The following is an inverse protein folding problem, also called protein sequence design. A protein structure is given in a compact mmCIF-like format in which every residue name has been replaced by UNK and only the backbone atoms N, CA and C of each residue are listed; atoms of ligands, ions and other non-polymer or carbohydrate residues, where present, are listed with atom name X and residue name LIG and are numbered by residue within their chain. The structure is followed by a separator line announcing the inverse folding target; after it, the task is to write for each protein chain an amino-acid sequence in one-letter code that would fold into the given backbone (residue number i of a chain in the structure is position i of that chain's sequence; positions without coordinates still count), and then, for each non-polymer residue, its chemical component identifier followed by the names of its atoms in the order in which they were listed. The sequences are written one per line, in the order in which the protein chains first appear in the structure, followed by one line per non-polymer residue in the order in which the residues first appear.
data_IF_417546391216
#
_entry.id   IF_417546391216
#
_cell.length_a   1.000
_cell.length_b   1.000
_cell.length_c   1.000
_cell.angle_alpha   90.00
_cell.angle_beta   90.00
_cell.angle_gamma   90.00
#
_symmetry.space_group_name_H-M   'P 1'
#
loop_
_entity.id
_entity.type
_entity.pdbx_description
1 polymer ?
#
# COMPACT_ATOMS: atom_id res chain seq x y z
N UNK A 1 8.36 -19.93 5.61
CA UNK A 1 8.90 -19.78 4.28
C UNK A 1 10.28 -19.58 3.75
N UNK A 2 10.77 -19.89 2.86
CA UNK A 2 11.67 -20.21 2.49
C UNK A 2 12.82 -19.13 2.90
N UNK A 3 14.14 -19.49 2.68
CA UNK A 3 15.76 -18.68 3.36
C UNK A 3 15.66 -17.93 2.09
N UNK A 4 15.70 -16.60 1.99
CA UNK A 4 15.98 -15.93 0.67
C UNK A 4 17.08 -14.97 1.17
N UNK A 5 17.76 -14.33 2.47
CA UNK A 5 18.85 -13.85 2.48
C UNK A 5 20.03 -14.55 3.24
N UNK A 6 21.05 -14.19 2.84
CA UNK A 6 22.15 -14.32 3.26
C UNK A 6 22.95 -14.72 4.65
N UNK A 7 21.99 -14.13 5.72
CA UNK A 7 21.67 -14.09 7.18
C UNK A 7 20.88 -14.90 7.71
N UNK A 8 20.00 -15.91 7.01
CA UNK A 8 19.47 -17.37 7.26
C UNK A 8 17.68 -16.71 7.16
N UNK A 9 17.99 -15.57 7.39
CA UNK A 9 16.24 -15.36 7.35
C UNK A 9 14.93 -15.19 6.36
N UNK A 10 13.77 -14.68 6.16
CA UNK A 10 13.37 -15.23 5.18
C UNK A 10 12.69 -13.69 5.12
N UNK A 11 11.73 -12.53 4.31
CA UNK A 11 11.17 -11.59 4.43
C UNK A 11 9.74 -12.13 4.61
N UNK A 12 9.41 -11.70 5.09
CA UNK A 12 7.69 -11.82 5.34
C UNK A 12 6.79 -11.45 4.71
N UNK A 13 7.42 -10.43 3.79
CA UNK A 13 5.97 -9.14 3.35
C UNK A 13 5.36 -10.15 2.43
N UNK A 14 6.14 -11.25 1.19
CA UNK A 14 5.15 -11.93 0.49
C UNK A 14 4.41 -12.26 1.04
N UNK A 15 4.16 -12.98 2.28
CA UNK A 15 3.27 -13.68 2.95
C UNK A 15 2.26 -12.75 3.94
N UNK A 16 2.28 -11.63 4.53
CA UNK A 16 1.74 -10.86 5.04
C UNK A 16 1.13 -9.20 4.70
N UNK A 17 1.71 -9.23 3.69
CA UNK A 17 0.89 -7.90 2.84
C UNK A 17 -0.30 -7.87 1.97
N UNK A 18 -1.10 -7.21 2.23
CA UNK A 18 -2.35 -7.00 1.48
C UNK A 18 -3.05 -8.75 1.07
N UNK A 19 -2.47 -9.62 1.83
CA UNK A 19 -3.43 -11.00 1.66
C UNK A 19 -4.50 -11.24 0.91
N UNK A 20 -4.98 -12.31 0.24
CA UNK A 20 -6.59 -12.32 0.03
C UNK A 20 -7.15 -13.02 1.54
N UNK A 21 -8.43 -12.17 1.40
CA UNK A 21 -8.86 -12.29 3.00
C UNK A 21 -8.81 -11.56 4.14
N UNK A 22 -8.41 -10.84 3.33
CA UNK A 22 -8.25 -9.60 4.38
C UNK A 22 -9.21 -8.69 4.55
N UNK A 23 -10.21 -8.57 3.56
CA UNK A 23 -11.16 -7.89 3.13
C UNK A 23 -12.42 -8.22 4.07
N UNK A 24 -12.16 -9.50 4.37
CA UNK A 24 -13.24 -9.70 5.38
C UNK A 24 -13.28 -9.14 6.73
N UNK A 25 -12.06 -9.03 7.35
CA UNK A 25 -11.49 -8.44 8.21
C UNK A 25 -11.62 -6.99 8.45
N UNK A 26 -11.50 -6.22 7.28
CA UNK A 26 -11.45 -4.83 6.38
C UNK A 26 -13.00 -4.42 7.06
N UNK A 27 -13.56 -5.13 6.11
CA UNK A 27 -15.09 -5.24 5.93
C UNK A 27 -15.75 -4.91 7.67
N UNK A 28 -15.59 -5.92 8.18
CA UNK A 28 -15.72 -6.18 9.61
C UNK A 28 -15.49 -5.28 10.49
N UNK A 29 -14.32 -4.89 10.35
CA UNK A 29 -13.57 -3.63 11.24
C UNK A 29 -14.55 -2.22 10.76
N UNK A 30 -14.83 -2.22 9.71
CA UNK A 30 -15.33 -0.76 9.28
C UNK A 30 -16.80 -0.74 9.65
N UNK A 31 -17.69 -1.92 9.61
CA UNK A 31 -18.85 -2.26 10.05
C UNK A 31 -19.13 -2.11 11.46
N UNK A 32 -18.08 -2.64 12.27
CA UNK A 32 -18.64 -2.55 13.58
C UNK A 32 -17.63 -1.58 14.18
N UNK A 33 -17.31 -0.53 13.65
CA UNK A 33 -16.97 0.49 14.16
C UNK A 33 -16.85 2.12 14.01
N UNK A 34 -15.93 2.38 12.60
CA UNK A 34 -16.11 3.48 12.11
C UNK A 34 -17.14 4.26 11.32
N UNK A 35 -17.61 3.42 10.20
CA UNK A 35 -18.48 3.09 9.36
C UNK A 35 -20.15 3.48 10.22
N UNK A 36 -20.08 3.58 11.57
CA UNK A 36 -21.24 4.24 12.75
C UNK A 36 -21.31 5.58 13.04
N UNK A 37 -19.91 6.45 12.53
CA UNK A 37 -19.82 7.52 12.86
C UNK A 37 -19.68 8.31 11.78
N UNK A 38 -20.05 9.49 11.63
CA UNK A 38 -18.78 10.63 11.20
C UNK A 38 -17.76 10.69 10.68
N UNK A 39 -16.76 9.98 10.57
CA UNK A 39 -15.57 10.21 10.89
C UNK A 39 -14.92 10.18 9.87
N UNK A 40 -13.76 10.37 9.07
CA UNK A 40 -12.47 10.43 8.48
C UNK A 40 -11.89 9.16 8.53
N UNK A 41 -11.38 8.30 7.95
CA UNK A 41 -10.15 6.99 8.00
C UNK A 41 -9.69 7.13 7.01
N UNK A 42 -8.04 7.29 7.34
CA UNK A 42 -7.05 6.72 6.47
C UNK A 42 -6.62 5.35 6.93
N UNK A 43 -6.04 4.60 5.45
CA UNK A 43 -4.93 3.21 5.79
C UNK A 43 -3.64 3.04 4.89
N UNK A 44 -2.94 2.57 5.83
CA UNK A 44 -1.54 2.82 5.22
C UNK A 44 -1.40 1.41 4.80
N UNK A 45 -1.12 1.72 3.18
CA UNK A 45 -1.50 0.84 2.59
C UNK A 45 0.05 0.14 1.06
N UNK A 46 0.87 -0.14 1.83
CA UNK A 46 1.90 -0.30 0.51
C UNK A 46 1.81 -1.32 -0.25
N UNK A 47 2.46 -1.17 -1.56
CA UNK A 47 2.17 -1.99 -2.24
C UNK A 47 0.79 -2.93 -2.81
N UNK A 48 -0.42 -1.89 -2.32
CA UNK A 48 -1.97 -2.00 -2.97
C UNK A 48 -1.82 -1.90 -4.64
N UNK A 49 -2.46 -3.36 -4.90
CA UNK A 49 -3.10 -3.49 -6.03
C UNK A 49 -4.32 -2.16 -6.52
N UNK A 50 -3.70 -1.90 -7.97
CA UNK A 50 -4.61 -0.48 -8.48
C UNK A 50 -6.27 -1.33 -8.44
N UNK A 51 -6.13 -2.19 -8.91
CA UNK A 51 -7.88 -3.16 -8.77
C UNK A 51 -8.28 -3.12 -7.79
N UNK A 52 -7.79 -3.11 -6.86
CA UNK A 52 -8.54 -3.32 -5.15
C UNK A 52 -8.96 -2.03 -4.95
N UNK A 53 -8.42 -0.83 -5.26
CA UNK A 53 -8.48 0.29 -4.90
C UNK A 53 -10.27 0.48 -4.80
N UNK A 54 -11.12 0.61 -5.35
CA UNK A 54 -12.24 0.52 -5.42
C UNK A 54 -12.81 -0.45 -3.94
N UNK A 55 -12.45 -1.50 -3.53
CA UNK A 55 -12.76 -1.95 -2.24
C UNK A 55 -11.99 -1.13 -1.13
N UNK A 56 -11.21 -0.94 -1.07
CA UNK A 56 -10.15 0.26 0.04
C UNK A 56 -11.27 1.75 0.20
N UNK A 57 -11.52 2.40 -1.09
CA UNK A 57 -11.41 3.72 -1.21
C UNK A 57 -12.43 4.06 -2.02
N UNK A 58 -13.74 2.82 -2.76
CA UNK A 58 -14.52 3.64 -3.46
C UNK A 58 -15.75 3.90 -2.39
N UNK A 59 -17.08 3.83 -3.28
CA UNK A 59 -17.85 4.91 -2.56
C UNK A 59 -18.87 3.85 -1.47
N UNK A 60 -18.34 2.40 -1.44
CA UNK A 60 -18.67 1.51 -0.31
C UNK A 60 -17.51 0.97 0.44
N UNK A 61 -16.34 1.65 0.16
CA UNK A 61 -15.53 1.27 0.31
C UNK A 61 -15.06 1.09 1.97
N UNK A 62 -13.43 0.77 2.29
CA UNK A 62 -13.63 0.31 4.25
C UNK A 62 -12.88 1.32 4.52
N UNK A 63 -12.03 2.23 3.82
CA UNK A 63 -11.64 3.49 4.65
C UNK A 63 -12.07 4.96 3.48
N UNK A 64 -11.98 6.07 4.16
CA UNK A 64 -12.31 7.25 3.25
C UNK A 64 -10.95 7.57 2.25
N UNK A 65 -9.72 7.07 2.58
CA UNK A 65 -8.99 7.43 1.81
C UNK A 65 -7.49 6.63 2.59
N UNK A 66 -6.60 6.05 1.30
CA UNK A 66 -5.31 5.63 1.66
C UNK A 66 -4.41 6.13 1.34
N UNK A 67 -2.81 6.05 2.31
CA UNK A 67 -1.72 6.38 1.72
C UNK A 67 -0.93 5.49 0.45
N UNK A 68 -1.17 5.81 -0.14
CA UNK A 68 -0.28 5.30 -1.45
C UNK A 68 1.27 5.79 -1.74
N UNK A 69 2.24 4.31 -1.33
CA UNK A 69 3.72 4.75 -1.66
C UNK A 69 4.42 4.20 -3.06
N UNK A 70 3.52 4.33 -3.20
CA UNK A 70 4.10 3.89 -5.07
C UNK A 70 4.72 5.27 -5.29
N UNK A 71 4.53 6.28 -4.82
CA UNK A 71 5.40 7.26 -5.75
C UNK A 71 6.97 7.32 -4.72
N UNK A 72 6.89 7.02 -3.15
CA UNK A 72 8.06 6.95 -2.25
C UNK A 72 9.32 6.32 -2.74
N UNK A 73 8.98 5.13 -3.66
CA UNK A 73 10.34 4.45 -4.29
C UNK A 73 11.19 5.52 -5.42
N UNK A 74 10.72 6.89 -5.78
CA UNK A 74 11.04 7.38 -6.70
C UNK A 74 12.77 7.49 -6.65
N UNK A 75 12.91 8.24 -5.04
CA UNK A 75 13.51 8.94 -4.88
C UNK A 75 15.17 8.12 -4.23
N UNK A 76 14.33 6.76 -3.89
CA UNK A 76 14.87 5.83 -2.82
C UNK A 76 16.09 4.61 -3.98
N UNK A 77 17.19 4.54 -3.74
CA UNK A 77 18.18 3.78 -4.30
C UNK A 77 18.02 2.39 -4.18
N UNK A 78 18.23 1.84 -5.44
CA UNK A 78 17.33 -0.04 -5.49
C UNK A 78 18.29 -0.85 -4.86
N UNK A 79 19.18 -0.16 -3.76
CA UNK A 79 19.07 -1.25 -2.82
C UNK A 79 17.75 -0.64 -1.13
N UNK A 80 16.83 -0.17 -2.01
CA UNK A 80 16.19 -0.22 -1.12
C UNK A 80 15.82 0.75 0.60
N UNK A 81 16.74 1.46 0.87
CA UNK A 81 17.28 1.94 2.30
C UNK A 81 16.95 3.11 1.79
N UNK A 82 16.34 4.13 3.56
CA UNK A 82 15.73 5.19 3.07
C UNK A 82 17.29 6.25 3.19
N UNK A 83 17.97 6.10 3.59
CA UNK A 83 19.61 6.41 3.75
C UNK A 83 20.29 6.79 2.10
N UNK A 84 19.93 5.65 0.78
CA UNK A 84 20.70 6.26 -0.23
C UNK A 84 19.53 6.68 -0.96
N UNK A 85 19.85 7.83 -1.75
CA UNK A 85 18.94 8.90 -2.25
C UNK A 85 19.36 9.12 -3.70
N UNK A 86 18.15 9.08 -4.22
CA UNK A 86 18.78 8.95 -6.08
C UNK A 86 17.99 10.55 -6.52
N UNK A 87 18.32 10.85 -7.76
CA UNK A 87 17.54 12.13 -8.43
C UNK A 87 16.49 11.86 -8.85
N UNK A 88 15.41 12.27 -8.36
CA UNK A 88 13.55 12.14 -8.95
C UNK A 88 13.92 12.61 -10.55
N UNK A 89 13.70 11.02 -11.50
CA UNK A 89 13.32 11.42 -12.64
C UNK A 89 12.07 12.08 -12.99
N UNK A 90 11.94 13.64 -13.12
CA UNK A 90 10.86 14.17 -13.72
C UNK A 90 9.48 13.38 -14.83
N UNK A 91 9.91 12.22 -15.92
CA UNK A 91 9.68 11.45 -16.78
C UNK A 91 8.79 10.21 -16.11
N UNK A 92 9.63 9.66 -15.22
CA UNK A 92 9.27 9.17 -14.15
C UNK A 92 8.21 9.30 -13.43
N UNK A 93 7.97 10.30 -12.56
CA UNK A 93 6.89 11.01 -11.79
C UNK A 93 5.76 10.85 -12.32
N UNK A 94 6.02 11.81 -13.84
CA UNK A 94 4.63 12.04 -14.61
C UNK A 94 3.91 10.43 -14.78
N UNK A 95 4.97 9.32 -15.19
CA UNK A 95 4.27 8.23 -15.74
C UNK A 95 3.60 7.83 -14.41
N UNK A 96 4.11 7.83 -13.35
CA UNK A 96 3.44 7.22 -12.01
C UNK A 96 1.85 8.11 -11.86
N UNK A 97 1.86 9.23 -12.05
CA UNK A 97 0.98 10.10 -11.97
C UNK A 97 -0.03 9.67 -12.87
N UNK A 98 -0.14 9.59 -14.39
CA UNK A 98 -0.90 9.39 -15.51
C UNK A 98 -1.41 7.87 -15.29
N UNK A 99 -0.61 7.12 -14.54
CA UNK A 99 -1.63 5.54 -14.29
C UNK A 99 -2.22 5.15 -13.78
N UNK A 100 -3.05 6.81 -12.96
CA UNK A 100 -3.96 6.84 -11.82
C UNK A 100 -4.85 7.62 -12.53
N UNK A 101 -5.15 8.05 -13.93
CA UNK A 101 -6.16 8.39 -14.29
C UNK A 101 -6.71 7.57 -15.51
#
# INVERSE_FOLDING_TARGET
MPVDGADGFAFSIKYTLNQPGIEEFLGELAEKTFKKYNCMTVAETPLLEYERYNDFIGEDGFFSMIFDFSYSDLDMAKEGFYYSVQDVKINELRKKFLKVS
#
